data_IF_822494527293
#
_entry.id   IF_822494527293
#
_cell.length_a   1.000
_cell.length_b   1.000
_cell.length_c   1.000
_cell.angle_alpha   90.00
_cell.angle_beta   90.00
_cell.angle_gamma   90.00
#
_symmetry.space_group_name_H-M   'P 1'
#
loop_
_entity.id
_entity.type
_entity.pdbx_description
1 polymer ?
#
# COMPACT_ATOMS: atom_id res chain seq x y z
N UNK A 1 5.77 8.31 -1.79
CA UNK A 1 5.04 8.83 -3.07
C UNK A 1 5.82 7.91 -4.02
N UNK A 2 6.25 8.39 -5.10
CA UNK A 2 6.76 7.64 -6.15
C UNK A 2 7.17 6.31 -5.95
N UNK A 3 7.71 5.65 -4.67
CA UNK A 3 8.42 4.52 -5.22
C UNK A 3 6.90 3.08 -5.03
N UNK A 4 6.30 3.55 -3.88
CA UNK A 4 5.12 3.22 -4.02
C UNK A 4 4.07 2.92 -5.29
N UNK A 5 4.05 4.19 -5.72
CA UNK A 5 3.23 3.82 -7.28
C UNK A 5 3.87 3.04 -8.24
N UNK A 6 5.60 3.31 -8.18
CA UNK A 6 6.05 2.42 -9.31
C UNK A 6 5.70 0.33 -8.74
N UNK A 7 5.50 0.13 -7.33
CA UNK A 7 5.20 -0.93 -6.58
C UNK A 7 3.76 -1.32 -7.00
N UNK A 8 2.84 -0.60 -7.09
CA UNK A 8 1.54 -1.02 -7.06
C UNK A 8 1.22 -0.98 -8.28
N UNK A 9 2.07 -0.31 -9.54
CA UNK A 9 2.20 -0.60 -11.35
C UNK A 9 2.30 -1.67 -11.44
N UNK A 10 3.76 -2.02 -10.98
CA UNK A 10 4.03 -3.54 -11.13
C UNK A 10 3.25 -4.40 -10.96
N UNK A 11 2.65 -5.01 -9.65
CA UNK A 11 1.64 -5.55 -8.97
C UNK A 11 0.49 -5.59 -9.59
N UNK A 12 0.11 -4.23 -10.38
CA UNK A 12 -0.94 -4.91 -11.75
C UNK A 12 -0.64 -5.31 -12.63
N UNK A 13 0.41 -4.88 -12.89
CA UNK A 13 0.71 -5.87 -14.61
C UNK A 13 0.73 -7.20 -14.33
N UNK A 14 1.40 -7.59 -13.38
CA UNK A 14 1.93 -8.94 -12.94
C UNK A 14 0.60 -9.37 -12.40
N UNK A 15 -0.66 -9.25 -12.06
CA UNK A 15 -1.85 -9.83 -11.48
C UNK A 15 -2.81 -10.30 -12.33
N UNK A 16 -2.65 -9.22 -13.53
CA UNK A 16 -3.83 -8.60 -14.57
C UNK A 16 -3.17 -9.54 -15.72
N UNK A 17 -1.99 -9.63 -15.95
CA UNK A 17 -1.01 -10.15 -17.73
C UNK A 17 -1.25 -9.42 -18.37
N UNK A 18 -1.39 -8.06 -18.04
CA UNK A 18 -1.38 -7.11 -19.37
C UNK A 18 -0.84 -6.07 -18.69
N UNK A 19 -0.01 -5.06 -19.64
CA UNK A 19 0.10 -3.99 -19.88
C UNK A 19 -0.54 -3.41 -19.18
N UNK A 20 -0.44 -2.28 -17.83
CA UNK A 20 -1.52 -1.50 -17.50
C UNK A 20 -0.44 0.05 -18.17
N UNK A 21 -1.05 0.46 -18.62
CA UNK A 21 -0.92 2.37 -18.98
C UNK A 21 -1.57 3.25 -18.51
N UNK A 22 -0.71 3.99 -18.08
CA UNK A 22 -1.71 5.21 -17.10
C UNK A 22 -2.69 4.84 -15.82
N UNK A 23 -1.85 3.98 -14.83
CA UNK A 23 -3.06 4.02 -13.44
C UNK A 23 -2.21 5.04 -12.50
N UNK A 24 -2.90 6.23 -12.58
CA UNK A 24 -2.44 6.99 -11.59
C UNK A 24 -2.76 7.24 -10.35
N UNK A 25 -1.96 6.76 -9.22
CA UNK A 25 -2.43 6.39 -7.91
C UNK A 25 -2.33 7.67 -6.77
N UNK A 26 -3.19 8.97 -7.09
CA UNK A 26 -3.08 10.09 -6.46
C UNK A 26 -3.06 10.07 -4.69
N UNK A 27 -3.52 8.92 -4.11
CA UNK A 27 -3.49 8.67 -2.92
C UNK A 27 -2.13 8.17 -2.42
N UNK A 28 -0.95 7.90 -3.02
CA UNK A 28 0.17 7.68 -2.65
C UNK A 28 0.82 9.02 -2.58
N UNK A 29 0.31 9.98 -3.30
CA UNK A 29 1.04 10.96 -3.70
C UNK A 29 0.95 12.31 -2.88
N UNK A 30 1.95 13.04 -2.18
CA UNK A 30 2.05 14.42 -1.57
C UNK A 30 3.03 13.92 -0.33
N UNK A 31 3.37 14.87 0.71
CA UNK A 31 4.38 15.11 1.82
C UNK A 31 4.10 14.39 3.22
N UNK A 32 2.50 14.22 2.80
CA UNK A 32 1.25 14.63 3.93
C UNK A 32 1.78 13.29 5.12
N UNK A 33 2.02 13.51 6.62
CA UNK A 33 2.80 12.26 7.53
C UNK A 33 3.02 10.83 7.16
N UNK A 34 1.38 10.49 7.38
CA UNK A 34 1.44 9.13 6.88
C UNK A 34 -0.07 8.79 5.95
N UNK A 35 -0.17 8.11 4.86
CA UNK A 35 -0.93 8.36 3.98
C UNK A 35 -1.42 6.66 3.67
N UNK A 36 -2.86 6.56 3.62
CA UNK A 36 -3.23 5.17 3.13
C UNK A 36 -3.73 5.14 1.64
N UNK A 37 -4.07 3.89 0.65
CA UNK A 37 -4.33 3.98 -0.23
C UNK A 37 -5.16 2.11 -0.21
N UNK A 38 -6.29 2.30 -1.13
CA UNK A 38 -6.41 1.15 -0.91
C UNK A 38 -6.82 0.52 -2.30
N UNK A 39 -6.10 -0.19 -3.29
CA UNK A 39 -6.17 -0.56 -4.43
C UNK A 39 -7.09 -1.72 -4.75
N UNK A 40 -7.69 -2.05 -5.47
CA UNK A 40 -7.97 -3.27 -6.33
C UNK A 40 -7.40 -3.30 -7.17
N UNK A 41 -6.83 -4.77 -7.59
CA UNK A 41 -6.30 -5.23 -8.31
C UNK A 41 -7.32 -6.78 -8.84
N UNK A 42 -8.10 -6.92 -9.87
CA UNK A 42 -8.83 -8.07 -10.31
C UNK A 42 -9.80 -8.08 -8.49
N UNK A 43 -9.95 -9.38 -8.54
CA UNK A 43 -10.00 -9.99 -6.81
C UNK A 43 -9.66 -9.35 -6.00
N UNK A 44 -8.38 -8.94 -5.90
CA UNK A 44 -7.59 -8.83 -4.39
C UNK A 44 -7.94 -7.30 -3.91
N UNK A 45 -7.66 -6.78 -3.26
CA UNK A 45 -7.93 -5.85 -3.06
C UNK A 45 -6.70 -5.56 -2.09
N UNK A 46 -5.03 -4.62 -2.35
CA UNK A 46 -4.49 -4.36 -1.64
C UNK A 46 -4.51 -2.88 -0.73
N UNK A 47 -3.77 -2.88 0.39
CA UNK A 47 -3.84 -2.13 1.83
C UNK A 47 -2.22 -1.41 1.38
N UNK A 48 -2.38 -0.06 0.75
CA UNK A 48 -0.55 0.53 0.69
C UNK A 48 -0.93 1.81 1.90
N UNK A 49 0.09 1.97 2.65
CA UNK A 49 0.51 2.66 3.97
C UNK A 49 1.60 3.10 3.31
N UNK A 50 2.13 4.64 3.35
CA UNK A 50 3.21 5.67 3.00
C UNK A 50 3.21 6.54 3.64
N UNK A 51 4.24 6.41 4.77
CA UNK A 51 5.06 7.30 5.90
C UNK A 51 6.10 7.84 5.27
N UNK A 52 5.55 9.53 5.46
CA UNK A 52 6.92 10.15 5.32
C UNK A 52 7.76 10.99 6.80
N UNK A 53 8.88 10.47 6.51
CA UNK A 53 9.79 10.71 7.66
C UNK A 53 9.85 9.96 8.53
N UNK A 54 10.56 9.34 9.22
CA UNK A 54 11.22 8.33 10.28
C UNK A 54 10.37 8.15 11.59
N UNK A 55 9.86 9.58 12.35
CA UNK A 55 8.91 9.62 13.17
C UNK A 55 7.49 9.09 12.77
N UNK A 56 7.33 9.25 11.81
CA UNK A 56 6.14 8.49 10.63
C UNK A 56 5.70 7.14 10.75
N UNK A 57 6.96 6.79 10.24
CA UNK A 57 7.38 5.33 10.06
C UNK A 57 7.74 4.83 11.38
N UNK A 58 8.07 5.09 12.45
CA UNK A 58 7.92 4.26 13.64
C UNK A 58 6.56 4.51 14.47
N UNK A 59 5.82 5.34 13.96
CA UNK A 59 4.07 5.02 14.49
C UNK A 59 3.53 4.30 13.65
N UNK A 60 3.39 4.42 12.46
CA UNK A 60 3.05 2.70 11.58
C UNK A 60 3.36 1.75 11.87
N UNK A 61 4.76 1.35 12.34
CA UNK A 61 5.51 0.15 12.70
C UNK A 61 4.91 -0.34 14.36
N UNK A 62 4.32 0.80 14.96
CA UNK A 62 4.09 0.08 16.69
C UNK A 62 2.86 0.05 16.38
N UNK A 63 1.58 0.71 15.61
CA UNK A 63 0.25 0.35 15.08
C UNK A 63 0.07 -0.78 14.27
N UNK A 64 0.70 -1.51 13.71
CA UNK A 64 0.98 -2.37 12.94
C UNK A 64 0.98 -3.98 14.25
N UNK A 65 2.50 -3.68 14.84
CA UNK A 65 2.84 -4.62 16.18
C UNK A 65 1.63 -4.82 17.00
N UNK A 66 1.12 -3.60 17.12
CA UNK A 66 -0.45 -3.77 18.10
C UNK A 66 -1.33 -4.32 17.41
N UNK A 67 -1.48 -4.31 16.29
CA UNK A 67 -2.50 -5.07 15.38
C UNK A 67 -3.81 -3.97 15.54
N UNK A 68 -3.34 -2.60 16.13
CA UNK A 68 -4.12 -1.37 16.09
C UNK A 68 -5.19 -0.75 14.95
N UNK A 69 -3.84 -1.02 13.52
CA UNK A 69 -4.75 -0.39 12.17
C UNK A 69 -4.72 -1.10 11.05
N UNK A 70 -3.88 -2.35 10.90
CA UNK A 70 -4.12 -3.67 9.72
C UNK A 70 -4.05 -4.74 10.63
N UNK A 71 -5.08 -5.54 10.91
CA UNK A 71 -4.96 -6.52 11.29
C UNK A 71 -4.55 -7.67 10.02
N UNK A 72 -3.29 -8.35 9.82
CA UNK A 72 -2.92 -8.72 8.92
C UNK A 72 -3.72 -10.62 9.02
N UNK A 73 -4.39 -10.57 8.27
CA UNK A 73 -4.93 -12.35 8.10
C UNK A 73 -3.63 -12.67 7.51
N UNK A 74 -2.78 -13.28 8.08
CA UNK A 74 -1.46 -14.16 7.36
C UNK A 74 -2.23 -14.91 7.12
N UNK A 75 -2.14 -15.12 5.46
CA UNK A 75 -2.43 -16.59 5.17
C UNK A 75 -1.93 -17.68 5.54
N UNK A 76 -1.05 -17.88 6.77
CA UNK A 76 -0.77 -19.02 7.48
C UNK A 76 -1.86 -19.57 9.06
N UNK A 77 -2.90 -18.75 8.68
CA UNK A 77 -4.16 -19.51 9.28
C UNK A 77 -4.89 -19.72 8.58
N UNK A 78 -5.37 -20.68 7.94
CA UNK A 78 -6.44 -21.59 7.48
C UNK A 78 -5.29 -23.07 7.16
#
# INVERSE_FOLDING_TARGET
GGVMEAALRTVAEVLSGQSIENVEYEQVRGVEGIKEASVKIGDLTLKAAVAHGLGNARKLLIELKLGSRYTGESPEMA
#
